data_IF_523998746216
#
_entry.id   IF_523998746216
#
_cell.length_a   1.000
_cell.length_b   1.000
_cell.length_c   1.000
_cell.angle_alpha   90.00
_cell.angle_beta   90.00
_cell.angle_gamma   90.00
#
_symmetry.space_group_name_H-M   'P 1'
#
loop_
_entity.id
_entity.type
_entity.pdbx_description
1 polymer ?
#
# COMPACT_ATOMS: atom_id res chain seq x y z
N UNK A 1 20.74 10.39 8.05
CA UNK A 1 21.71 9.46 7.13
C UNK A 1 20.98 8.45 7.12
N UNK A 2 21.57 8.37 5.59
CA UNK A 2 21.40 7.18 4.56
C UNK A 2 19.79 6.54 4.00
N UNK A 3 19.36 6.98 3.60
CA UNK A 3 18.19 6.69 2.83
C UNK A 3 18.02 6.14 0.96
N UNK A 4 19.67 5.47 1.14
CA UNK A 4 19.79 5.05 -0.36
C UNK A 4 19.77 3.24 -0.50
N UNK A 5 19.28 2.78 0.55
CA UNK A 5 19.07 1.18 0.95
C UNK A 5 17.96 0.56 0.65
N UNK A 6 16.82 0.86 0.77
CA UNK A 6 15.80 0.73 0.46
C UNK A 6 15.14 1.31 -1.09
N UNK A 7 14.82 0.59 -1.93
CA UNK A 7 14.51 0.74 -2.88
C UNK A 7 12.83 0.25 -2.94
N UNK A 8 11.92 0.71 -2.93
CA UNK A 8 10.64 0.41 -3.57
C UNK A 8 10.59 0.46 -4.75
N UNK A 9 10.53 -1.16 -5.49
CA UNK A 9 10.50 -1.92 -6.59
C UNK A 9 9.03 -1.61 -6.89
N UNK A 10 8.45 -0.92 -7.66
CA UNK A 10 7.27 -1.78 -8.35
C UNK A 10 8.02 -2.20 -9.21
N UNK A 11 8.16 -3.56 -8.87
CA UNK A 11 8.59 -5.01 -9.22
C UNK A 11 7.78 -5.33 -10.22
N UNK A 12 8.09 -5.70 -11.48
CA UNK A 12 7.51 -6.12 -13.18
C UNK A 12 8.07 -7.45 -12.52
N UNK A 13 6.73 -8.42 -12.58
CA UNK A 13 6.28 -9.54 -12.30
C UNK A 13 7.03 -10.02 -13.77
N UNK A 14 8.15 -11.10 -13.61
CA UNK A 14 8.69 -11.65 -14.88
C UNK A 14 7.91 -12.34 -15.75
N UNK A 15 7.32 -11.51 -16.83
CA UNK A 15 7.42 -12.34 -18.19
C UNK A 15 8.49 -12.55 -18.99
N UNK A 16 8.79 -14.09 -19.29
CA UNK A 16 9.71 -14.26 -19.68
C UNK A 16 10.22 -13.90 -21.09
N UNK A 17 11.54 -13.62 -21.42
CA UNK A 17 12.58 -12.72 -22.00
C UNK A 17 12.15 -11.65 -23.29
N UNK A 18 12.68 -10.92 -23.53
CA UNK A 18 13.11 -10.17 -24.56
C UNK A 18 14.41 -9.29 -24.33
N UNK A 19 15.49 -9.35 -24.95
CA UNK A 19 16.60 -8.29 -24.59
C UNK A 19 16.16 -6.62 -25.89
N UNK A 20 16.38 -5.91 -25.09
CA UNK A 20 17.52 -4.86 -25.59
C UNK A 20 18.03 -3.84 -24.25
N UNK A 21 19.25 -3.29 -24.32
CA UNK A 21 20.08 -1.79 -24.71
C UNK A 21 19.62 -1.09 -23.49
N UNK A 22 20.30 -0.48 -22.75
CA UNK A 22 20.72 0.46 -21.91
C UNK A 22 20.87 1.62 -22.74
N UNK A 23 20.38 2.79 -22.59
CA UNK A 23 21.30 4.27 -22.65
C UNK A 23 21.02 4.98 -21.43
N UNK A 24 22.05 5.41 -20.89
CA UNK A 24 22.63 6.56 -19.58
C UNK A 24 22.22 8.00 -20.34
N UNK A 25 21.93 8.70 -19.94
CA UNK A 25 22.06 10.29 -19.81
C UNK A 25 22.00 10.50 -18.35
N UNK A 26 23.26 11.37 -18.02
CA UNK A 26 23.80 12.40 -16.86
C UNK A 26 22.89 13.98 -17.14
N UNK A 27 22.16 14.00 -15.76
CA UNK A 27 21.59 15.54 -15.64
C UNK A 27 22.61 16.02 -14.62
N UNK A 28 23.30 17.01 -14.92
CA UNK A 28 24.17 18.34 -14.13
C UNK A 28 22.99 18.78 -13.13
N UNK A 29 23.53 19.39 -11.93
CA UNK A 29 23.19 19.93 -11.13
C UNK A 29 23.15 21.46 -11.57
N UNK A 30 22.42 21.90 -10.97
CA UNK A 30 22.21 23.38 -10.96
C UNK A 30 21.37 23.72 -9.14
N UNK A 31 22.51 24.45 -8.69
CA UNK A 31 22.15 25.08 -7.15
C UNK A 31 21.64 25.81 -7.49
N UNK A 32 20.38 26.18 -6.13
CA UNK A 32 20.21 27.53 -5.73
C UNK A 32 19.83 28.19 -4.60
N UNK A 33 20.55 29.45 -4.06
CA UNK A 33 20.51 29.57 -2.50
C UNK A 33 19.20 29.67 -1.75
N UNK A 34 19.47 29.66 -0.56
CA UNK A 34 18.47 29.76 0.20
C UNK A 34 18.03 31.25 0.82
N UNK A 35 16.43 31.34 0.81
CA UNK A 35 16.35 32.94 1.56
C UNK A 35 16.33 32.73 3.12
N UNK A 36 17.15 34.14 3.54
CA UNK A 36 16.83 34.43 5.07
C UNK A 36 15.78 34.66 5.45
N UNK A 37 15.43 34.02 5.99
CA UNK A 37 14.07 34.74 7.38
C UNK A 37 14.41 35.33 8.47
N UNK A 38 14.10 37.05 8.26
CA UNK A 38 14.02 37.27 9.63
C UNK A 38 13.08 37.22 10.66
N UNK A 39 13.45 37.14 12.19
CA UNK A 39 13.07 37.10 13.26
C UNK A 39 11.98 37.95 13.24
N UNK A 40 10.52 38.37 13.83
CA UNK A 40 9.61 39.14 14.42
C UNK A 40 8.72 38.10 15.69
N UNK A 41 9.26 38.75 16.51
CA UNK A 41 9.15 38.32 17.83
C UNK A 41 7.38 38.52 18.19
N UNK A 42 7.10 37.69 18.87
CA UNK A 42 5.66 37.85 19.99
C UNK A 42 5.91 37.13 21.27
N UNK A 43 5.67 38.33 22.10
CA UNK A 43 6.37 37.88 23.26
C UNK A 43 4.60 37.30 23.90
N UNK A 44 4.58 36.33 25.17
CA UNK A 44 3.91 36.13 25.92
C UNK A 44 4.35 35.53 27.11
N UNK A 45 4.20 36.20 28.13
CA UNK A 45 4.23 35.59 29.38
C UNK A 45 4.12 34.88 30.20
N UNK A 46 3.91 34.23 31.40
CA UNK A 46 2.76 33.91 32.70
C UNK A 46 3.56 32.16 32.53
N UNK A 47 3.82 31.47 33.02
CA UNK A 47 4.06 31.40 34.22
C UNK A 47 4.55 30.25 35.21
N UNK A 48 5.54 30.29 36.02
CA UNK A 48 6.07 29.38 36.91
C UNK A 48 5.18 27.90 37.27
N UNK A 49 5.68 26.66 37.46
CA UNK A 49 5.80 25.86 38.84
C UNK A 49 6.75 24.82 38.33
N UNK A 50 7.64 24.66 38.98
CA UNK A 50 8.76 23.89 38.89
C UNK A 50 8.06 23.01 39.84
N UNK A 51 8.56 21.41 39.79
CA UNK A 51 8.67 20.47 40.67
C UNK A 51 9.77 19.17 40.17
N UNK A 52 11.11 19.24 40.40
CA UNK A 52 11.95 17.92 40.22
C UNK A 52 11.59 16.72 40.80
N UNK A 53 11.38 15.62 40.62
CA UNK A 53 11.97 14.64 41.40
C UNK A 53 12.50 13.68 40.04
N UNK A 54 13.42 13.12 40.19
CA UNK A 54 14.74 12.13 40.04
C UNK A 54 14.36 11.01 41.16
N UNK A 55 14.83 10.15 40.30
CA UNK A 55 15.28 8.54 40.96
C UNK A 55 15.14 7.27 40.30
N UNK A 56 16.13 6.70 39.97
CA UNK A 56 16.30 5.19 38.60
C UNK A 56 15.88 4.01 39.60
N UNK A 57 15.41 3.09 38.67
CA UNK A 57 15.46 1.90 39.36
C UNK A 57 15.04 0.76 38.32
N UNK A 58 16.23 0.65 37.61
CA UNK A 58 15.91 -1.07 37.41
C UNK A 58 15.25 -1.56 36.50
N UNK A 59 15.38 -1.38 34.88
CA UNK A 59 14.34 -2.35 33.56
C UNK A 59 15.25 -3.90 33.74
N UNK A 60 14.40 -4.51 34.44
CA UNK A 60 14.81 -6.02 33.93
C UNK A 60 13.86 -6.98 32.23
N UNK A 61 14.20 -6.36 31.38
CA UNK A 61 13.64 -7.00 30.62
C UNK A 61 13.53 -7.94 30.60
N UNK A 62 12.09 -8.97 30.97
CA UNK A 62 12.13 -10.31 30.64
C UNK A 62 11.81 -10.23 29.40
N UNK A 63 12.36 -11.07 27.98
CA UNK A 63 11.94 -11.44 27.25
C UNK A 63 11.30 -12.68 27.49
N UNK A 64 10.20 -12.54 27.27
CA UNK A 64 9.04 -13.72 27.16
C UNK A 64 8.95 -14.67 25.58
N UNK A 65 9.49 -15.44 25.59
CA UNK A 65 9.65 -16.38 24.54
C UNK A 65 8.62 -17.43 24.99
N UNK A 66 7.70 -17.35 23.97
CA UNK A 66 6.60 -18.14 23.88
C UNK A 66 6.14 -18.33 22.60
N UNK A 67 5.84 -19.85 21.80
CA UNK A 67 5.90 -19.96 20.46
C UNK A 67 4.17 -19.43 20.80
N UNK A 68 3.40 -18.90 19.55
CA UNK A 68 2.32 -18.52 19.38
C UNK A 68 1.72 -19.26 18.09
N UNK A 69 1.68 -20.53 18.57
CA UNK A 69 1.02 -21.04 17.52
C UNK A 69 -0.62 -20.41 17.23
N UNK A 70 -0.42 -19.13 16.69
CA UNK A 70 -1.74 -18.99 15.91
C UNK A 70 -2.11 -19.63 14.65
N UNK A 71 -2.64 -20.61 14.43
CA UNK A 71 -3.15 -20.90 12.96
C UNK A 71 -4.23 -20.46 12.93
N UNK A 72 -4.54 -19.55 12.58
CA UNK A 72 -5.15 -18.66 11.82
C UNK A 72 -4.55 -17.83 10.52
N UNK A 73 -4.90 -18.84 9.29
CA UNK A 73 -4.03 -18.85 8.34
C UNK A 73 -3.70 -17.21 7.83
N UNK A 74 -2.78 -16.62 8.19
CA UNK A 74 -2.50 -15.10 7.66
C UNK A 74 -2.23 -15.36 5.80
N UNK A 75 -2.98 -14.25 5.23
CA UNK A 75 -2.75 -15.19 3.72
C UNK A 75 -1.42 -14.70 3.28
N UNK A 76 -1.04 -15.75 2.69
CA UNK A 76 0.37 -16.04 2.21
C UNK A 76 0.22 -14.94 1.08
N UNK A 77 1.28 -14.17 0.47
CA UNK A 77 1.88 -13.52 0.14
C UNK A 77 1.66 -13.97 -1.74
N UNK A 78 1.16 -13.67 -2.44
CA UNK A 78 1.22 -14.18 -3.55
C UNK A 78 2.32 -14.35 -4.83
N UNK A 79 2.54 -14.97 -4.77
CA UNK A 79 3.78 -15.90 -5.87
C UNK A 79 3.31 -15.45 -7.40
N UNK A 80 2.32 -14.94 -8.36
CA UNK A 80 2.27 -15.03 -9.32
C UNK A 80 1.17 -13.80 -9.94
N UNK A 81 1.04 -13.11 -10.40
CA UNK A 81 0.49 -11.93 -11.02
C UNK A 81 -1.20 -12.23 -11.39
N UNK A 82 -1.53 -13.13 -11.58
CA UNK A 82 -3.00 -14.03 -11.46
C UNK A 82 -3.21 -14.02 -10.39
N UNK A 83 -2.27 -14.39 -9.31
CA UNK A 83 -2.51 -14.92 -8.00
C UNK A 83 -2.91 -13.39 -7.43
N UNK A 84 -2.09 -12.35 -7.14
CA UNK A 84 -2.12 -11.22 -6.22
C UNK A 84 -3.35 -10.46 -7.31
N UNK A 85 -3.65 -10.81 -8.60
CA UNK A 85 -5.73 -10.11 -9.02
C UNK A 85 -6.20 -10.58 -8.03
N UNK A 86 -6.26 -12.00 -8.46
CA UNK A 86 -7.09 -13.06 -7.65
C UNK A 86 -7.40 -12.83 -5.75
N UNK A 87 -6.72 -12.76 -5.15
CA UNK A 87 -6.64 -11.96 -4.10
C UNK A 87 -7.30 -10.48 -3.90
N UNK A 88 -6.72 -9.93 -4.81
CA UNK A 88 -7.07 -7.86 -4.60
C UNK A 88 -8.31 -8.32 -5.36
N UNK A 89 -9.28 -8.81 -6.09
CA UNK A 89 -10.84 -8.91 -6.29
C UNK A 89 -11.29 -9.52 -5.46
N UNK A 90 -10.98 -10.64 -4.70
CA UNK A 90 -11.21 -11.79 -3.55
C UNK A 90 -11.57 -10.14 -2.34
N UNK A 91 -10.78 -9.28 -2.28
CA UNK A 91 -10.67 -8.95 -1.04
C UNK A 91 -11.95 -7.18 -1.17
N UNK A 92 -11.88 -6.79 -2.56
CA UNK A 92 -12.78 -5.67 -3.08
C UNK A 92 -13.93 -6.66 -3.24
N UNK A 93 -14.37 -7.49 -3.60
CA UNK A 93 -15.75 -8.09 -3.85
C UNK A 93 -16.27 -7.97 -2.60
N UNK A 94 -15.80 -8.74 -1.52
CA UNK A 94 -16.34 -8.79 -0.11
C UNK A 94 -16.32 -7.51 0.91
N UNK A 95 -15.51 -6.83 0.71
CA UNK A 95 -15.69 -5.62 0.80
C UNK A 95 -16.65 -4.78 0.79
N UNK A 96 -16.50 -4.61 -0.74
CA UNK A 96 -17.81 -4.09 -1.79
C UNK A 96 -19.52 -4.56 -0.86
N UNK A 97 -19.48 -5.81 -1.02
CA UNK A 97 -20.72 -6.86 -0.48
C UNK A 97 -21.69 -5.88 0.15
N UNK A 98 -21.07 -5.45 1.72
CA UNK A 98 -21.94 -4.80 2.70
C UNK A 98 -22.52 -3.37 2.31
N UNK A 99 -21.33 -2.63 2.19
CA UNK A 99 -21.63 -1.28 0.98
C UNK A 99 -23.08 -1.18 0.32
N UNK A 100 -22.49 -1.96 -1.15
CA UNK A 100 -23.39 -1.94 -1.80
C UNK A 100 -24.72 -2.49 -1.30
N UNK A 101 -25.23 -3.73 -0.58
CA UNK A 101 -26.44 -4.08 -0.42
C UNK A 101 -27.20 -3.24 0.94
N UNK A 102 -26.63 -2.28 1.18
CA UNK A 102 -26.69 -1.25 2.05
C UNK A 102 -28.35 -0.15 1.89
N UNK A 103 -29.25 -0.71 1.98
CA UNK A 103 -30.66 0.12 1.90
C UNK A 103 -30.66 1.55 2.24
N UNK A 104 -29.98 1.77 3.55
CA UNK A 104 -29.71 3.39 3.66
C UNK A 104 -28.84 3.81 2.66
N UNK A 105 -28.23 3.38 1.96
CA UNK A 105 -27.36 4.25 1.08
C UNK A 105 -28.32 5.01 -0.12
N UNK A 106 -30.02 4.56 -0.06
CA UNK A 106 -30.92 4.74 -1.00
C UNK A 106 -31.91 5.37 -0.68
N UNK A 107 -31.60 5.92 0.87
CA UNK A 107 -32.69 6.70 1.78
C UNK A 107 -32.07 8.18 2.09
N UNK A 108 -32.34 9.03 2.36
CA UNK A 108 -32.04 10.43 3.43
C UNK A 108 -32.05 9.95 4.66
N UNK A 109 -31.30 8.61 5.54
CA UNK A 109 -31.15 8.71 6.84
C UNK A 109 -30.19 8.22 7.28
N UNK A 110 -29.55 9.48 8.28
CA UNK A 110 -28.93 9.37 8.90
C UNK A 110 -27.26 9.83 8.68
N UNK A 111 -26.14 10.24 8.28
CA UNK A 111 -25.03 10.58 8.29
C UNK A 111 -24.19 9.25 8.29
N UNK A 112 -24.22 8.38 7.21
CA UNK A 112 -23.25 6.91 7.11
C UNK A 112 -22.12 7.40 6.70
N UNK A 113 -21.36 6.73 7.54
CA UNK A 113 -19.78 6.60 7.12
C UNK A 113 -19.54 6.57 5.44
N UNK A 114 -18.87 7.25 4.66
CA UNK A 114 -18.39 7.00 3.41
C UNK A 114 -17.67 5.33 3.19
N UNK A 115 -17.68 4.73 2.61
CA UNK A 115 -17.00 3.40 2.55
C UNK A 115 -15.76 4.04 1.52
N UNK A 116 -14.23 3.90 2.18
CA UNK A 116 -13.42 4.19 0.96
C UNK A 116 -12.19 3.67 1.33
N UNK A 117 -11.83 2.46 0.38
CA UNK A 117 -11.02 1.68 0.05
C UNK A 117 -9.75 2.14 -0.81
N UNK A 118 -8.44 1.46 -0.32
CA UNK A 118 -7.08 1.71 -1.18
C UNK A 118 -6.90 0.00 -1.53
N UNK A 119 -6.71 0.09 -3.22
CA UNK A 119 -6.14 -1.17 -3.51
C UNK A 119 -4.42 -1.33 -4.48
N UNK A 120 -3.50 -1.77 -3.75
CA UNK A 120 -2.08 -1.91 -4.79
C UNK A 120 -1.61 -2.90 -5.18
N UNK A 121 -1.68 -3.13 -6.72
CA UNK A 121 -0.93 -4.25 -6.51
C UNK A 121 0.08 -4.01 -8.04
N UNK A 122 1.08 -4.45 -7.97
CA UNK A 122 2.29 -4.33 -8.71
C UNK A 122 1.71 -4.17 -10.67
N UNK A 123 2.29 -2.78 -10.78
CA UNK A 123 2.23 -3.32 -11.94
C UNK A 123 3.28 -3.38 -13.16
N UNK A 124 3.34 -3.82 -14.30
CA UNK A 124 4.51 -4.07 -15.39
C UNK A 124 5.88 -3.24 -15.39
N UNK A 125 4.78 -1.83 -16.15
CA UNK A 125 5.38 -0.80 -15.98
C UNK A 125 3.95 0.91 -15.71
N UNK A 126 4.68 1.93 -15.90
CA UNK A 126 3.70 2.85 -15.71
C UNK A 126 3.41 3.42 -16.94
N UNK A 127 3.22 2.14 -18.33
CA UNK A 127 2.37 2.80 -19.50
C UNK A 127 1.01 2.64 -19.31
N UNK A 128 0.33 3.73 -20.03
CA UNK A 128 -1.25 3.58 -19.84
C UNK A 128 -1.82 1.75 -20.69
N UNK A 129 -0.82 1.09 -21.22
CA UNK A 129 -1.73 -0.22 -21.48
C UNK A 129 -1.35 -1.00 -20.54
N UNK A 130 -0.14 -0.81 -19.81
CA UNK A 130 0.01 -2.03 -18.63
C UNK A 130 -1.26 -1.77 -17.48
N UNK A 131 -1.60 -0.74 -17.20
CA UNK A 131 -2.47 0.40 -16.01
C UNK A 131 -4.34 -0.36 -16.53
N UNK A 132 -4.29 -0.06 -17.86
CA UNK A 132 -5.41 -0.23 -18.62
C UNK A 132 -5.47 -1.81 -18.57
N UNK A 133 -4.93 -2.62 -19.02
CA UNK A 133 -4.60 -4.38 -18.75
C UNK A 133 -5.04 -4.53 -17.45
N UNK A 134 -4.08 -4.17 -16.52
CA UNK A 134 -5.00 -4.59 -15.04
C UNK A 134 -6.07 -4.02 -14.65
N UNK A 135 -6.95 -3.10 -15.02
CA UNK A 135 -8.00 -2.67 -14.88
C UNK A 135 -9.19 -3.37 -15.56
N UNK A 136 -8.94 -3.70 -16.62
CA UNK A 136 -9.90 -4.95 -17.34
C UNK A 136 -9.46 -6.49 -15.97
N UNK A 137 -8.55 -6.70 -16.36
CA UNK A 137 -8.24 -8.24 -15.47
C UNK A 137 -8.86 -8.05 -13.74
N UNK A 138 -9.54 -6.74 -13.28
CA UNK A 138 -9.58 -6.98 -12.02
C UNK A 138 -10.96 -6.46 -12.13
N UNK A 139 -11.70 -5.43 -12.76
CA UNK A 139 -13.33 -4.94 -12.88
C UNK A 139 -13.82 -5.81 -13.75
N UNK A 140 -12.96 -5.75 -15.06
CA UNK A 140 -14.30 -6.67 -15.94
C UNK A 140 -15.39 -7.57 -15.69
N UNK A 141 -14.30 -8.25 -14.45
CA UNK A 141 -15.38 -9.55 -14.46
C UNK A 141 -15.36 -9.78 -12.54
N UNK A 142 -15.40 -8.30 -12.18
CA UNK A 142 -14.94 -7.95 -10.26
C UNK A 142 -17.07 -8.89 -10.10
N UNK A 143 -16.30 -10.21 -9.21
CA UNK A 143 -17.47 -10.75 -8.61
C UNK A 143 -18.05 -10.20 -7.52
N UNK A 144 -19.18 -9.38 -7.82
CA UNK A 144 -20.11 -8.28 -6.66
C UNK A 144 -21.11 -8.79 -6.58
N UNK A 145 -21.38 -9.87 -5.37
CA UNK A 145 -22.62 -9.86 -4.97
C UNK A 145 -24.00 -8.92 -4.65
N UNK A 146 -24.67 -8.71 -5.64
CA UNK A 146 -25.42 -7.26 -4.85
C UNK A 146 -27.34 -8.10 -5.43
N UNK A 147 -27.76 -7.75 -4.03
CA UNK A 147 -29.42 -8.21 -4.47
C UNK A 147 -29.74 -7.10 -5.37
N UNK A 148 -30.43 -7.54 -6.62
CA UNK A 148 -31.34 -6.75 -7.93
C UNK A 148 -30.43 -6.31 -9.31
N UNK A 149 -30.33 -5.11 -9.44
CA UNK A 149 -29.69 -4.72 -10.27
C UNK A 149 -27.92 -5.27 -10.54
N UNK A 150 -27.51 -4.89 -11.61
CA UNK A 150 -25.70 -5.28 -11.34
C UNK A 150 -25.30 -4.26 -10.99
N UNK A 151 -23.98 -3.91 -10.49
CA UNK A 151 -23.24 -2.57 -10.07
C UNK A 151 -22.44 -2.08 -11.02
N UNK A 152 -23.17 -0.80 -11.28
CA UNK A 152 -22.61 -0.10 -11.88
C UNK A 152 -21.13 0.58 -11.23
N UNK A 153 -20.23 0.50 -12.24
CA UNK A 153 -18.45 0.97 -11.63
C UNK A 153 -17.95 1.98 -12.65
N UNK A 154 -17.72 3.19 -11.92
CA UNK A 154 -17.55 4.12 -12.66
C UNK A 154 -16.09 4.15 -12.48
N UNK A 155 -15.00 4.21 -13.71
CA UNK A 155 -13.65 4.26 -13.74
C UNK A 155 -13.03 5.25 -14.05
N UNK A 156 -12.47 6.32 -13.25
CA UNK A 156 -12.29 7.77 -12.90
C UNK A 156 -10.91 7.60 -13.27
N UNK A 157 -10.01 8.04 -14.47
CA UNK A 157 -8.74 8.06 -14.86
C UNK A 157 -8.35 9.40 -14.57
N UNK A 158 -6.93 8.90 -14.22
CA UNK A 158 -6.10 10.26 -13.96
C UNK A 158 -6.41 11.42 -14.90
N UNK A 159 -5.96 10.47 -16.33
CA UNK A 159 -5.81 11.60 -17.37
C UNK A 159 -6.37 11.33 -18.49
N UNK A 160 -6.50 11.93 -19.64
CA UNK A 160 -7.60 11.49 -21.27
C UNK A 160 -6.83 10.40 -22.09
N UNK A 161 -5.13 10.67 -21.65
CA UNK A 161 -4.35 9.22 -22.57
C UNK A 161 -5.10 7.73 -21.84
N UNK A 162 -4.42 7.66 -20.31
CA UNK A 162 -5.22 7.00 -19.38
C UNK A 162 -6.37 6.37 -20.28
N UNK A 163 -7.60 7.05 -20.13
CA UNK A 163 -8.75 6.91 -20.60
C UNK A 163 -8.83 6.45 -22.00
N UNK A 164 -8.29 6.79 -22.44
CA UNK A 164 -8.16 6.24 -23.78
C UNK A 164 -7.43 4.82 -23.93
N UNK A 165 -6.75 4.60 -23.91
CA UNK A 165 -6.37 3.00 -23.32
C UNK A 165 -6.95 2.20 -22.60
N UNK A 166 -7.66 2.92 -21.90
CA UNK A 166 -8.80 1.86 -20.88
C UNK A 166 -9.77 1.61 -22.05
N UNK A 167 -10.42 2.68 -22.61
CA UNK A 167 -11.66 2.41 -23.76
C UNK A 167 -11.41 1.24 -24.63
N UNK A 168 -9.23 1.36 -25.46
CA UNK A 168 -9.29 0.25 -26.30
C UNK A 168 -9.42 -1.26 -25.47
N UNK A 169 -8.65 -1.00 -23.95
CA UNK A 169 -8.72 -1.98 -23.77
C UNK A 169 -10.10 -3.01 -23.35
N UNK A 170 -10.66 -2.25 -22.98
CA UNK A 170 -12.27 -2.98 -22.32
C UNK A 170 -12.71 -3.05 -23.82
N UNK A 171 -12.55 -2.60 -24.59
CA UNK A 171 -13.08 -3.22 -26.22
C UNK A 171 -14.80 -2.59 -26.52
N UNK A 172 -15.10 -2.86 -27.68
CA UNK A 172 -16.63 -2.28 -28.14
C UNK A 172 -16.93 -3.38 -27.86
N UNK A 173 -16.92 -4.60 -27.46
CA UNK A 173 -17.42 -5.61 -27.16
C UNK A 173 -17.34 -5.91 -25.60
N UNK A 174 -17.00 -5.55 -24.61
CA UNK A 174 -17.63 -5.38 -23.06
C UNK A 174 -19.15 -5.97 -23.46
N UNK A 175 -18.92 -7.33 -22.53
CA UNK A 175 -20.59 -7.83 -22.37
C UNK A 175 -20.90 -6.93 -21.15
N UNK A 176 -20.38 -5.88 -20.41
CA UNK A 176 -20.41 -5.41 -19.26
C UNK A 176 -20.63 -3.99 -19.53
N UNK A 177 -21.85 -3.81 -19.76
CA UNK A 177 -22.85 -2.12 -19.98
C UNK A 177 -22.63 -1.24 -18.70
N UNK A 178 -22.03 -2.36 -17.84
CA UNK A 178 -21.89 -1.19 -16.55
C UNK A 178 -20.49 -1.20 -15.86
N UNK A 179 -19.42 -0.98 -16.82
CA UNK A 179 -18.45 -0.10 -15.91
C UNK A 179 -18.37 1.11 -17.31
N UNK A 180 -18.17 2.35 -16.78
CA UNK A 180 -18.06 3.70 -17.14
C UNK A 180 -16.62 3.70 -17.22
N UNK A 181 -15.89 4.45 -18.30
CA UNK A 181 -14.69 5.15 -18.00
C UNK A 181 -15.08 6.35 -18.05
N UNK A 182 -13.96 7.41 -18.01
CA UNK A 182 -13.93 8.78 -17.55
C UNK A 182 -12.65 9.45 -17.38
N UNK A 183 -12.44 10.35 -18.08
CA UNK A 183 -10.88 11.30 -17.38
C UNK A 183 -11.54 12.03 -16.48
N UNK A 184 -10.56 12.03 -15.30
CA UNK A 184 -10.87 13.13 -13.85
C UNK A 184 -11.43 14.76 -14.34
N UNK A 185 -10.83 14.82 -15.20
CA UNK A 185 -12.12 16.43 -15.96
C UNK A 185 -12.73 16.10 -16.71
N UNK A 186 -13.23 15.28 -17.25
CA UNK A 186 -14.45 15.24 -17.88
C UNK A 186 -15.51 14.48 -16.53
N UNK A 187 -15.32 14.23 -15.59
CA UNK A 187 -16.36 13.55 -14.44
C UNK A 187 -17.74 14.99 -14.36
N UNK A 188 -18.97 14.21 -14.52
CA UNK A 188 -19.95 15.62 -14.44
C UNK A 188 -21.01 14.74 -13.19
N UNK A 189 -21.83 15.53 -12.82
CA UNK A 189 -22.94 15.13 -11.88
C UNK A 189 -23.63 13.86 -12.33
N UNK A 190 -23.86 13.37 -13.72
CA UNK A 190 -24.96 12.59 -14.68
C UNK A 190 -24.21 11.45 -14.46
N UNK A 191 -22.69 10.93 -14.80
CA UNK A 191 -21.88 9.94 -14.35
C UNK A 191 -21.82 9.81 -13.23
N UNK A 192 -21.52 10.56 -11.72
CA UNK A 192 -21.68 10.40 -10.49
C UNK A 192 -22.70 9.76 -10.33
N UNK A 193 -24.01 10.41 -10.71
CA UNK A 193 -25.35 9.89 -10.17
C UNK A 193 -25.98 8.64 -10.68
N UNK A 194 -25.01 8.24 -11.74
CA UNK A 194 -25.66 6.89 -12.78
C UNK A 194 -24.58 5.75 -11.63
N UNK A 195 -23.69 5.73 -11.42
CA UNK A 195 -22.18 4.69 -10.63
C UNK A 195 -23.03 4.53 -9.42
N UNK A 196 -22.55 3.14 -8.80
CA UNK A 196 -22.93 2.30 -7.46
C UNK A 196 -21.27 2.59 -7.24
N UNK A 197 -20.58 2.44 -7.80
CA UNK A 197 -19.30 2.65 -6.77
C UNK A 197 -18.35 3.38 -7.95
N UNK A 198 -17.65 4.48 -7.51
CA UNK A 198 -16.15 4.69 -8.10
C UNK A 198 -14.90 4.69 -7.94
N UNK A 199 -14.24 4.06 -8.67
CA UNK A 199 -12.77 3.68 -8.79
C UNK A 199 -11.81 4.73 -9.18
N UNK A 200 -10.74 5.63 -8.25
CA UNK A 200 -9.97 6.28 -9.10
C UNK A 200 -8.85 5.39 -9.37
N UNK A 201 -8.37 5.43 -10.93
CA UNK A 201 -7.13 4.81 -11.38
C UNK A 201 -6.00 5.49 -11.51
N UNK A 202 -4.73 5.01 -10.57
CA UNK A 202 -3.48 5.67 -10.23
C UNK A 202 -3.93 6.83 -10.72
N UNK A 203 -4.26 7.70 -9.61
CA UNK A 203 -4.11 9.41 -9.38
C UNK A 203 -3.23 9.66 -9.12
N UNK A 204 -2.98 10.97 -8.67
CA UNK A 204 -1.53 11.62 -8.62
C UNK A 204 -1.68 12.66 -7.78
N UNK A 205 -0.14 12.50 -6.66
CA UNK A 205 -0.84 13.71 -5.86
C UNK A 205 -1.28 15.45 -6.23
N UNK A 206 -0.94 15.74 -7.42
CA UNK A 206 -1.19 16.91 -7.81
C UNK A 206 -3.20 17.16 -7.71
N UNK A 207 -3.15 15.63 -8.23
CA UNK A 207 -4.86 15.60 -8.15
C UNK A 207 -5.79 15.40 -6.85
N UNK A 208 -5.15 15.19 -5.73
CA UNK A 208 -6.15 14.59 -4.72
C UNK A 208 -6.95 15.92 -4.09
N UNK A 209 -7.04 17.01 -4.47
CA UNK A 209 -8.00 17.98 -4.50
C UNK A 209 -9.11 17.59 -5.03
N UNK A 210 -8.78 17.58 -6.10
CA UNK A 210 -9.99 17.31 -7.32
C UNK A 210 -10.89 15.94 -7.16
N UNK A 211 -9.38 14.66 -6.64
CA UNK A 211 -10.18 13.73 -5.97
C UNK A 211 -11.28 13.24 -5.15
N UNK A 212 -10.58 14.61 -4.18
CA UNK A 212 -11.10 14.63 -3.04
C UNK A 212 -12.50 15.32 -2.98
N UNK A 213 -12.72 16.54 -3.94
CA UNK A 213 -14.39 16.68 -4.26
C UNK A 213 -14.89 16.30 -5.34
N UNK A 214 -14.69 15.19 -5.93
CA UNK A 214 -15.25 14.26 -6.43
C UNK A 214 -15.81 13.18 -5.63
N UNK A 215 -15.06 12.85 -4.51
CA UNK A 215 -15.44 11.84 -3.44
C UNK A 215 -16.61 12.31 -2.78
N UNK A 216 -16.14 13.45 -2.52
CA UNK A 216 -17.07 14.69 -1.64
C UNK A 216 -18.52 14.22 -2.06
N UNK A 217 -18.90 14.49 -3.22
CA UNK A 217 -20.11 14.40 -4.34
C UNK A 217 -20.47 13.71 -4.35
N UNK A 218 -19.78 12.24 -4.62
CA UNK A 218 -20.21 10.76 -4.54
C UNK A 218 -21.13 10.27 -3.12
N UNK A 219 -20.66 11.15 -1.76
CA UNK A 219 -21.54 10.38 -0.45
C UNK A 219 -22.83 10.33 -0.92
N UNK A 220 -23.12 9.33 0.21
CA UNK A 220 -22.56 7.85 0.59
C UNK A 220 -21.89 6.99 -0.24
N UNK A 221 -22.08 7.21 -1.49
CA UNK A 221 -21.31 5.61 -1.98
C UNK A 221 -20.07 5.26 -2.08
N UNK A 222 -19.37 4.23 -1.95
CA UNK A 222 -18.04 3.69 -2.11
C UNK A 222 -17.35 4.20 -2.97
N UNK A 223 -15.97 4.28 -2.47
CA UNK A 223 -14.97 4.74 -3.67
C UNK A 223 -13.72 4.11 -3.15
N UNK A 224 -13.06 3.66 -4.32
CA UNK A 224 -12.15 3.10 -4.20
C UNK A 224 -10.89 3.90 -4.97
N UNK A 225 -9.52 4.01 -4.24
CA UNK A 225 -8.43 4.27 -4.90
C UNK A 225 -7.60 3.22 -5.15
N UNK A 226 -7.66 2.64 -6.84
CA UNK A 226 -6.67 1.77 -6.84
C UNK A 226 -5.22 2.21 -8.22
N UNK A 227 -3.88 2.08 -7.25
CA UNK A 227 -2.60 2.00 -7.99
C UNK A 227 -2.49 3.57 -7.67
N UNK A 228 -2.35 4.03 -6.48
CA UNK A 228 -1.80 5.62 -6.75
C UNK A 228 -0.67 5.80 -6.92
N UNK A 229 -0.55 6.99 -7.46
CA UNK A 229 1.05 7.06 -8.05
C UNK A 229 1.91 7.96 -7.06
N UNK A 230 1.75 8.28 -5.82
CA UNK A 230 2.57 8.89 -4.96
C UNK A 230 3.02 7.89 -4.06
N UNK A 231 4.40 7.85 -3.72
CA UNK A 231 4.25 6.93 -2.47
C UNK A 231 4.31 7.31 -0.86
N UNK A 232 4.98 5.99 -0.29
CA UNK A 232 4.37 6.07 1.23
C UNK A 232 4.91 7.31 2.14
N UNK A 233 6.12 7.65 1.00
CA UNK A 233 7.06 8.89 2.28
C UNK A 233 5.95 10.05 1.88
N UNK A 234 6.11 10.12 0.51
CA UNK A 234 5.13 11.51 -0.06
C UNK A 234 3.29 11.56 0.87
N UNK A 235 2.86 10.54 1.56
CA UNK A 235 1.56 10.51 2.22
C UNK A 235 1.82 11.36 3.42
N UNK A 236 3.04 11.65 3.92
CA UNK A 236 3.02 12.20 4.92
C UNK A 236 3.28 14.08 4.44
N UNK A 237 3.67 13.72 3.46
CA UNK A 237 4.10 15.35 2.65
C UNK A 237 2.79 16.12 1.91
N UNK A 238 1.83 15.26 1.95
CA UNK A 238 0.55 15.67 0.96
C UNK A 238 -0.09 16.81 1.89
N UNK A 239 0.60 17.23 2.95
CA UNK A 239 -0.35 18.46 4.25
C UNK A 239 -1.43 18.39 4.29
N UNK A 240 -2.44 19.48 4.15
CA UNK A 240 -3.63 19.08 4.64
C UNK A 240 -4.49 18.20 4.06
N UNK A 241 -4.29 17.73 2.47
CA UNK A 241 -4.94 16.28 1.99
C UNK A 241 -4.22 14.93 2.61
N UNK A 242 -3.55 14.71 3.57
CA UNK A 242 -2.84 13.60 3.94
C UNK A 242 -4.03 13.07 4.97
N UNK A 243 -5.10 14.05 5.38
CA UNK A 243 -6.04 13.31 6.12
C UNK A 243 -7.16 12.37 5.40
N UNK A 244 -7.45 13.15 4.08
CA UNK A 244 -8.11 12.48 3.23
C UNK A 244 -7.36 11.25 3.13
N UNK A 245 -5.87 11.43 2.07
CA UNK A 245 -5.91 9.72 2.10
C UNK A 245 -5.74 8.53 3.32
N UNK A 246 -5.45 9.16 4.38
CA UNK A 246 -5.46 8.01 5.75
C UNK A 246 -6.91 7.51 5.83
N UNK A 247 -8.07 8.64 5.48
CA UNK A 247 -9.39 8.05 5.62
C UNK A 247 -10.01 6.19 4.61
N UNK A 248 -8.67 6.41 3.91
CA UNK A 248 -8.80 5.26 2.95
C UNK A 248 -8.44 4.03 3.51
N UNK A 249 -9.12 2.99 3.85
CA UNK A 249 -9.03 1.92 4.38
C UNK A 249 -8.38 1.18 3.14
N UNK A 250 -7.03 0.73 3.90
CA UNK A 250 -6.34 0.24 2.50
C UNK A 250 -6.54 -2.04 2.61
N UNK A 251 -7.43 -2.55 1.57
CA UNK A 251 -7.89 -3.74 1.92
C UNK A 251 -7.26 -4.69 1.41
N UNK A 252 -6.41 -3.95 0.22
CA UNK A 252 -5.18 -5.22 -0.17
C UNK A 252 -4.03 -4.09 -1.13
N UNK A 253 -2.77 -4.74 -0.64
CA UNK A 253 -1.46 -4.19 -0.65
C UNK A 253 -0.38 -4.92 -1.23
N UNK A 254 0.20 -5.10 -2.27
CA UNK A 254 1.48 -6.01 -2.19
C UNK A 254 2.57 -5.06 -3.15
N UNK A 255 3.19 -4.79 -2.36
CA UNK A 255 4.14 -4.18 -2.32
C UNK A 255 5.97 -4.35 -2.75
N UNK A 256 6.41 -4.35 -3.60
CA UNK A 256 8.33 -4.81 -3.88
C UNK A 256 8.81 -4.05 -2.85
N UNK A 257 10.12 -4.93 -2.20
CA UNK A 257 11.40 -4.16 -1.52
C UNK A 257 12.58 -4.63 -2.11
N UNK A 258 12.92 -3.75 -2.17
CA UNK A 258 14.69 -4.28 -2.48
C UNK A 258 15.39 -4.02 -0.99
N UNK A 259 15.98 -4.88 -0.49
CA UNK A 259 16.78 -4.53 0.13
C UNK A 259 18.28 -4.75 0.36
N UNK A 260 19.04 -3.98 0.01
CA UNK A 260 20.62 -3.84 0.29
C UNK A 260 21.60 -3.69 1.20
N UNK A 261 21.77 -4.86 1.56
CA UNK A 261 22.73 -4.75 2.61
C UNK A 261 24.07 -4.60 2.06
N UNK A 262 24.80 -4.45 2.55
CA UNK A 262 26.61 -4.21 2.55
C UNK A 262 27.16 -5.45 1.72
N UNK A 263 26.75 -6.39 1.92
CA UNK A 263 27.59 -7.38 0.77
C UNK A 263 26.10 -8.87 0.22
N UNK A 264 24.90 -8.12 0.20
CA UNK A 264 23.40 -9.14 -0.38
C UNK A 264 22.56 -8.47 -0.94
N UNK A 265 21.88 -8.53 -1.77
CA UNK A 265 20.81 -7.94 -1.99
C UNK A 265 19.63 -9.12 -1.78
N UNK A 266 19.16 -9.12 -0.89
CA UNK A 266 17.47 -9.45 -0.47
C UNK A 266 16.15 -8.91 -0.84
N UNK A 267 15.46 -9.52 -1.82
CA UNK A 267 13.78 -9.34 -1.87
C UNK A 267 12.68 -9.76 -0.76
N UNK A 268 12.20 -8.53 -0.71
CA UNK A 268 10.95 -8.53 0.41
C UNK A 268 9.78 -7.83 -0.20
N UNK A 269 8.68 -8.40 0.57
CA UNK A 269 7.29 -7.37 0.05
C UNK A 269 6.78 -6.81 1.26
N UNK A 270 5.92 -6.06 1.46
CA UNK A 270 5.14 -5.26 2.15
C UNK A 270 4.06 -5.81 1.92
N UNK A 271 3.00 -6.52 2.82
CA UNK A 271 1.69 -7.07 1.99
C UNK A 271 0.94 -7.18 3.22
N UNK A 272 -0.71 -6.65 2.68
CA UNK A 272 -1.65 -6.88 3.42
C UNK A 272 -2.53 -6.97 2.62
N UNK A 273 -3.85 -8.47 2.77
CA UNK A 273 -4.77 -8.90 2.60
C UNK A 273 -6.28 -9.18 3.15
N UNK A 274 -7.14 -8.42 2.69
CA UNK A 274 -8.46 -8.64 3.80
C UNK A 274 -9.46 -9.90 2.95
N UNK A 275 -9.43 -10.77 3.92
CA UNK A 275 -9.96 -12.05 3.33
C UNK A 275 -11.63 -11.86 3.11
N UNK A 276 -11.88 -11.62 4.80
CA UNK A 276 -13.43 -11.65 4.74
C UNK A 276 -14.35 -10.72 5.06
N UNK A 277 -13.84 -9.15 4.12
CA UNK A 277 -14.43 -7.98 4.04
C UNK A 277 -14.43 -7.13 4.99
N UNK A 278 -13.83 -7.53 6.50
CA UNK A 278 -13.76 -6.94 7.56
C UNK A 278 -12.52 -6.76 7.45
N UNK A 279 -12.08 -5.41 7.61
CA UNK A 279 -10.55 -4.97 7.75
C UNK A 279 -10.37 -4.87 8.94
N UNK A 280 -10.74 -4.50 10.12
CA UNK A 280 -10.77 -4.96 11.34
C UNK A 280 -9.92 -6.05 11.90
N UNK A 281 -8.92 -6.34 12.28
CA UNK A 281 -8.02 -7.38 12.60
C UNK A 281 -6.64 -7.68 11.63
N UNK A 282 -6.80 -7.22 10.31
CA UNK A 282 -5.58 -7.70 9.30
C UNK A 282 -4.94 -6.58 9.48
N UNK A 283 -3.53 -7.54 10.09
CA UNK A 283 -2.24 -7.06 10.20
C UNK A 283 -1.33 -6.63 8.66
N UNK A 284 -0.76 -5.86 8.27
CA UNK A 284 0.30 -5.57 7.54
C UNK A 284 1.40 -6.77 7.99
N UNK A 285 2.06 -6.81 7.09
CA UNK A 285 3.29 -8.35 6.95
C UNK A 285 4.36 -7.74 6.45
N UNK A 286 5.52 -7.73 6.83
CA UNK A 286 6.71 -7.83 5.96
C UNK A 286 7.41 -9.16 6.12
N UNK A 287 7.11 -8.84 4.67
CA UNK A 287 8.23 -10.73 4.46
C UNK A 287 9.46 -10.55 3.62
N UNK A 288 10.29 -11.45 3.72
CA UNK A 288 11.73 -11.70 3.38
C UNK A 288 11.93 -12.83 2.56
N UNK A 289 12.50 -12.92 1.70
CA UNK A 289 13.45 -14.00 0.65
C UNK A 289 14.43 -14.65 1.28
N UNK A 290 14.34 -15.83 2.14
CA UNK A 290 15.53 -16.63 2.35
C UNK A 290 16.41 -17.26 1.52
N UNK A 291 17.05 -17.88 2.05
CA UNK A 291 17.99 -18.63 1.20
C UNK A 291 17.59 -20.00 0.85
N UNK A 292 16.91 -19.48 -0.60
CA UNK A 292 16.26 -21.07 -1.15
C UNK A 292 14.75 -20.43 -1.38
N UNK A 293 14.08 -18.87 -2.10
CA UNK A 293 13.76 -18.79 -2.61
C UNK A 293 12.53 -18.14 -1.77
N UNK A 294 11.98 -19.19 -0.72
CA UNK A 294 10.55 -18.80 0.24
C UNK A 294 10.67 -17.51 0.68
N UNK A 295 9.18 -17.00 1.10
CA UNK A 295 9.12 -15.89 1.71
C UNK A 295 8.95 -16.16 2.86
N UNK A 296 9.37 -15.75 3.99
CA UNK A 296 9.33 -15.85 5.15
C UNK A 296 8.73 -14.45 6.09
N UNK A 297 7.33 -14.53 6.32
CA UNK A 297 6.67 -13.47 7.51
C UNK A 297 8.29 -13.07 8.52
N UNK A 298 8.66 -11.90 8.34
CA UNK A 298 9.76 -11.29 9.73
C UNK A 298 9.25 -10.42 10.47
N UNK A 299 7.96 -9.46 10.39
CA UNK A 299 7.30 -8.56 11.10
C UNK A 299 5.51 -8.30 10.96
N UNK A 300 5.07 -8.13 11.88
CA UNK A 300 3.59 -7.99 11.56
C UNK A 300 3.13 -6.33 12.20
N UNK A 301 2.50 -5.48 11.68
CA UNK A 301 2.27 -3.99 11.82
C UNK A 301 0.83 -3.79 12.16
N UNK A 302 0.45 -3.09 12.73
CA UNK A 302 -1.18 -3.05 12.79
C UNK A 302 -1.65 -1.98 11.94
N UNK A 303 -0.67 -0.97 11.54
CA UNK A 303 -0.97 0.09 10.65
C UNK A 303 0.07 0.06 9.59
N UNK A 304 -0.25 0.71 8.09
CA UNK A 304 0.87 0.82 7.53
C UNK A 304 2.49 1.14 7.92
N UNK A 305 3.13 -0.03 8.22
CA UNK A 305 4.83 0.50 8.45
C UNK A 305 5.08 2.00 7.52
N UNK A 306 5.88 2.46 8.32
CA UNK A 306 6.67 3.14 7.54
C UNK A 306 8.27 2.76 7.10
N UNK A 307 8.98 3.30 5.93
CA UNK A 307 10.21 3.03 5.67
C UNK A 307 10.90 2.53 6.34
N UNK A 308 11.62 3.32 7.65
CA UNK A 308 12.05 3.53 8.67
C UNK A 308 11.87 1.86 9.62
N UNK A 309 10.79 1.96 9.74
CA UNK A 309 9.78 0.81 10.41
C UNK A 309 10.34 -0.65 9.83
N UNK A 310 10.26 -0.25 8.18
CA UNK A 310 10.79 -1.78 7.41
C UNK A 310 11.63 -1.71 7.76
N UNK A 311 12.97 -1.16 7.36
CA UNK A 311 14.81 -0.71 7.46
C UNK A 311 14.73 -1.58 8.73
N UNK A 312 14.40 -1.26 9.78
CA UNK A 312 14.58 -1.33 10.76
C UNK A 312 14.08 -2.91 11.29
N UNK A 313 13.39 -3.60 10.96
CA UNK A 313 12.99 -5.01 10.65
C UNK A 313 14.33 -5.56 9.90
N UNK A 314 14.52 -4.55 8.68
CA UNK A 314 15.27 -5.83 7.78
C UNK A 314 16.85 -6.33 8.18
N UNK A 315 16.83 -4.66 9.40
CA UNK A 315 18.18 -4.84 9.57
C UNK A 315 18.45 -6.00 10.80
N UNK A 316 17.81 -6.09 11.27
CA UNK A 316 17.57 -6.86 12.99
C UNK A 316 17.50 -8.66 11.79
N UNK A 317 16.71 -8.44 11.12
CA UNK A 317 17.17 -10.19 10.27
C UNK A 317 18.24 -10.38 9.78
N UNK A 318 19.17 -9.22 8.89
CA UNK A 318 20.22 -9.45 8.51
C UNK A 318 21.29 -9.21 9.47
N UNK A 319 21.41 -9.04 10.61
CA UNK A 319 22.06 -8.81 11.86
C UNK A 319 22.19 -10.56 12.33
N UNK A 320 20.77 -10.75 12.75
CA UNK A 320 20.92 -12.15 13.33
C UNK A 320 21.17 -13.47 11.87
N UNK A 321 21.13 -12.94 10.62
CA UNK A 321 21.80 -14.25 9.95
C UNK A 321 23.09 -13.80 8.74
N UNK A 322 23.67 -13.07 9.63
CA UNK A 322 24.91 -12.79 9.01
C UNK A 322 26.24 -13.69 9.07
N UNK A 323 26.75 -14.26 7.93
CA UNK A 323 28.12 -14.99 8.09
C UNK A 323 28.76 -15.16 9.53
N UNK A 324 29.02 -13.68 10.02
CA UNK A 324 29.91 -13.73 11.31
C UNK A 324 28.97 -14.26 12.85
N UNK A 325 27.78 -13.67 12.70
CA UNK A 325 26.75 -14.25 14.06
C UNK A 325 26.73 -15.89 13.29
N UNK A 326 26.97 -16.34 12.46
CA UNK A 326 26.54 -17.83 12.10
C UNK A 326 28.13 -18.64 12.96
N UNK A 327 29.04 -18.00 12.34
CA UNK A 327 29.99 -18.50 12.51
C UNK A 327 30.51 -18.30 13.85
N UNK A 328 29.76 -17.06 14.89
CA UNK A 328 29.97 -17.38 16.12
C UNK A 328 29.24 -18.81 17.17
N UNK A 329 27.40 -18.59 16.50
CA UNK A 329 27.14 -19.28 17.06
C UNK A 329 27.83 -20.85 16.87
N UNK A 330 28.53 -21.58 15.90
CA UNK A 330 28.94 -22.34 15.43
C UNK A 330 29.77 -22.64 16.36
N UNK A 331 30.67 -21.46 16.72
CA UNK A 331 32.05 -22.18 17.81
C UNK A 331 31.74 -22.11 18.96
N UNK A 332 30.16 -21.40 19.23
CA UNK A 332 29.84 -21.59 20.59
C UNK A 332 29.46 -22.96 21.23
N UNK A 333 28.61 -23.49 19.76
CA UNK A 333 27.59 -24.84 20.07
C UNK A 333 29.09 -25.68 19.63
N UNK A 334 29.89 -25.44 19.50
CA UNK A 334 31.31 -26.66 19.20
C UNK A 334 32.01 -26.62 20.84
N UNK A 335 31.63 -25.47 21.10
CA UNK A 335 32.74 -25.32 22.72
C UNK A 335 31.77 -25.67 23.93
N UNK A 336 30.52 -25.98 23.73
CA UNK A 336 29.03 -26.16 24.69
C UNK A 336 29.05 -27.70 24.40
N UNK A 337 29.43 -28.21 23.65
CA UNK A 337 29.35 -29.96 23.16
C UNK A 337 30.29 -30.46 23.79
N UNK A 338 31.99 -29.21 23.18
CA UNK A 338 32.77 -30.20 24.10
C UNK A 338 32.77 -29.94 25.72
N UNK A 339 31.91 -28.97 26.20
CA UNK A 339 32.30 -29.01 27.58
C UNK A 339 31.16 -28.95 28.23
N UNK A 340 30.37 -29.85 28.16
CA UNK A 340 29.02 -30.92 28.51
C UNK A 340 28.28 -30.44 29.70
N UNK A 341 28.15 -29.07 29.00
CA UNK A 341 26.57 -28.23 29.91
C UNK A 341 25.09 -28.07 29.32
N UNK A 342 24.67 -28.91 29.01
CA UNK A 342 23.29 -28.85 28.45
C UNK A 342 22.44 -28.01 29.57
#
# INVERSE_FOLDING_TARGET
MASYLLKIQAQNIRSTTFSSASSQTKSFLLSFPPPKHQLHNLNLKYGDHVSFFSSPLSQKHRICSLPVLCSLSSPTPPSSKDEAILQAKTSLSKTLEKPLNNPKIAGKFKKLKQPRYLVEIPVMDDSPSSLSQLAVEVFQDLPIKRKGSPVKILLVWSSLPLKEAATEAFGPHSTNNNIENVSISAVDNRTMNSADVAVFLAPEASQLAVTKTVTDSLYPKPVVIFNPRWDFEEENELGGLSGFVRSFEVIYSFMGLEVKGVFSKRKGVIFKCVEDGVVSGEKWAVLVEEEGGDMRVVSRFAARPSIGEVENVLYNVMAVNSPITKSAKFLRDLVSNVTGKK
#
